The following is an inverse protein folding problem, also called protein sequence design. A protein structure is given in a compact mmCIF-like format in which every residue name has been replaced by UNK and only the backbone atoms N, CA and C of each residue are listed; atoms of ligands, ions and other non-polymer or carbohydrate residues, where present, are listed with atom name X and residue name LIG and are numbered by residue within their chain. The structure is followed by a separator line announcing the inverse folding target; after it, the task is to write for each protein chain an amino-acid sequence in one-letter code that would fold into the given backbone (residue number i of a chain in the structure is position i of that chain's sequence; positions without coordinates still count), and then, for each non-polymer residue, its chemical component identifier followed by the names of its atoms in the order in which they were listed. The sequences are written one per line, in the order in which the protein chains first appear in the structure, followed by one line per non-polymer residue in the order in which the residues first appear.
data_IF_207409753144
#
_entry.id   IF_207409753144
#
_cell.length_a   1.000
_cell.length_b   1.000
_cell.length_c   1.000
_cell.angle_alpha   90.00
_cell.angle_beta   90.00
_cell.angle_gamma   90.00
#
_symmetry.space_group_name_H-M   'P 1'
#
loop_
_entity.id
_entity.type
_entity.pdbx_description
1 polymer ?
#
# COMPACT_ATOMS: atom_id res chain seq x y z
N UNK A 1 12.93 4.79 0.68
CA UNK A 1 11.44 4.14 1.93
C UNK A 1 9.97 4.89 0.86
N UNK A 2 9.28 4.10 1.25
CA UNK A 2 8.12 4.99 0.77
C UNK A 2 7.27 5.82 1.62
N UNK A 3 7.03 7.11 1.09
CA UNK A 3 6.26 8.63 1.62
C UNK A 3 4.51 8.12 2.22
N UNK A 4 4.60 6.81 2.86
CA UNK A 4 3.41 6.83 3.43
C UNK A 4 2.69 5.91 2.32
N UNK A 5 1.26 5.17 3.13
CA UNK A 5 0.64 4.35 2.06
C UNK A 5 -1.08 5.01 2.70
N UNK A 6 -1.90 4.51 2.13
CA UNK A 6 -3.32 4.06 2.56
C UNK A 6 -3.83 2.40 2.23
N UNK A 7 -4.56 2.25 2.96
CA UNK A 7 -5.58 1.21 2.49
C UNK A 7 -6.93 1.61 2.85
N UNK A 8 -7.70 1.53 1.76
CA UNK A 8 -8.70 1.42 1.88
C UNK A 8 -9.73 -0.26 1.32
N UNK A 9 -10.55 0.22 2.18
CA UNK A 9 -11.76 -0.80 1.52
C UNK A 9 -13.16 -0.94 0.51
N UNK A 10 -12.88 -1.14 -1.10
CA UNK A 10 -13.90 -0.37 -1.15
C UNK A 10 -15.04 -0.98 -1.35
N UNK A 11 -16.24 -0.65 -1.69
CA UNK A 11 -17.86 -1.15 -1.33
C UNK A 11 -17.95 -2.98 -1.87
N UNK A 12 -17.50 -2.99 -3.27
CA UNK A 12 -17.46 -4.53 -3.33
C UNK A 12 -17.46 -5.59 -2.65
N UNK A 13 -16.29 -4.84 -1.27
CA UNK A 13 -15.31 -6.15 -0.51
C UNK A 13 -13.70 -5.75 -0.56
N UNK A 14 -13.02 -5.36 -2.05
CA UNK A 14 -12.37 -5.78 -1.91
C UNK A 14 -11.37 -4.55 -1.14
N UNK A 15 -9.99 -4.66 -1.03
CA UNK A 15 -9.18 -3.86 -0.51
C UNK A 15 -7.94 -3.20 -1.57
N UNK A 16 -7.86 -2.15 -1.56
CA UNK A 16 -7.19 -1.40 -2.55
C UNK A 16 -6.20 -0.49 -1.46
N UNK A 17 -4.78 -0.88 -1.87
CA UNK A 17 -3.77 -0.50 -1.38
C UNK A 17 -2.84 0.88 -2.35
N UNK A 18 -2.29 1.60 -1.79
CA UNK A 18 -1.81 2.84 -2.86
C UNK A 18 -0.58 3.39 -2.03
N UNK A 19 0.56 3.42 -2.60
CA UNK A 19 2.28 3.86 -1.77
C UNK A 19 2.25 4.80 -2.87
N UNK A 20 2.91 6.06 -2.09
CA UNK A 20 4.33 6.70 -3.16
C UNK A 20 5.34 6.52 -2.69
N UNK A 21 6.34 5.86 -4.09
CA UNK A 21 7.56 6.20 -4.27
C UNK A 21 8.40 6.94 -4.70
N UNK A 22 9.74 7.26 -4.37
CA UNK A 22 10.46 8.44 -5.61
C UNK A 22 10.63 7.63 -6.36
N UNK A 23 10.87 6.28 -6.67
CA UNK A 23 11.39 5.79 -8.03
C UNK A 23 10.83 4.29 -7.54
N UNK A 24 10.40 3.88 -9.33
CA UNK A 24 10.22 2.06 -9.63
C UNK A 24 11.26 0.93 -8.53
N UNK A 25 12.49 1.44 -8.98
CA UNK A 25 13.98 0.59 -8.28
C UNK A 25 13.50 1.08 -6.57
N UNK A 26 13.08 1.94 -6.19
CA UNK A 26 12.82 2.03 -4.65
C UNK A 26 11.94 0.94 -4.34
N UNK A 27 10.85 0.92 -4.95
CA UNK A 27 9.79 -0.41 -4.31
C UNK A 27 10.46 -1.06 -4.50
N UNK A 28 11.07 -1.56 -5.70
CA UNK A 28 11.10 -3.12 -6.16
C UNK A 28 12.63 -3.25 -4.88
N UNK A 29 13.55 -2.93 -4.96
CA UNK A 29 14.24 -3.17 -3.63
C UNK A 29 13.55 -3.39 -2.45
N UNK A 30 12.73 -2.19 -1.96
CA UNK A 30 11.77 -2.20 -0.24
C UNK A 30 11.01 -4.06 -0.70
N UNK A 31 10.49 -3.93 -1.43
CA UNK A 31 10.23 -5.36 -2.02
C UNK A 31 11.03 -6.83 -2.09
N UNK A 32 12.02 -6.89 -2.53
CA UNK A 32 13.03 -7.84 -2.57
C UNK A 32 13.37 -7.93 -1.30
N UNK A 33 13.66 -6.47 -0.07
CA UNK A 33 14.60 -6.92 0.95
C UNK A 33 13.16 -7.32 1.62
N UNK A 34 11.72 -6.66 1.49
CA UNK A 34 11.01 -7.71 2.49
C UNK A 34 10.59 -9.32 1.98
N UNK A 35 11.19 -9.80 0.74
CA UNK A 35 10.98 -10.97 -0.17
C UNK A 35 11.86 -11.96 0.39
N UNK A 36 13.09 -11.60 1.16
CA UNK A 36 14.40 -12.43 1.91
C UNK A 36 13.90 -12.95 2.92
N UNK A 37 12.91 -12.29 3.74
CA UNK A 37 12.68 -13.67 4.94
C UNK A 37 11.17 -14.87 4.84
N UNK A 38 11.50 -15.84 4.25
CA UNK A 38 11.04 -16.70 4.31
C UNK A 38 9.92 -17.06 4.78
N UNK A 39 10.35 -17.12 6.69
CA UNK A 39 9.09 -17.07 7.05
C UNK A 39 8.23 -15.71 7.87
N UNK A 40 8.22 -14.80 7.14
CA UNK A 40 7.28 -13.56 7.40
C UNK A 40 6.23 -13.48 6.87
N UNK A 41 5.30 -13.59 7.91
CA UNK A 41 3.60 -13.45 7.41
C UNK A 41 3.78 -12.06 7.14
N UNK A 42 2.66 -12.40 5.92
CA UNK A 42 1.94 -11.45 4.90
C UNK A 42 0.65 -12.46 4.38
N UNK A 43 0.03 -11.37 4.67
CA UNK A 43 -1.84 -11.68 4.36
C UNK A 43 -1.74 -12.36 2.93
N UNK A 44 -0.84 -12.92 1.64
CA UNK A 44 -1.26 -13.48 0.91
C UNK A 44 -0.43 -14.61 0.58
N UNK A 45 0.44 -14.56 1.18
CA UNK A 45 1.35 -15.84 2.03
C UNK A 45 0.69 -16.90 3.19
N UNK A 46 -0.21 -15.85 3.74
CA UNK A 46 -1.32 -16.61 4.24
C UNK A 46 -2.73 -17.39 4.01
N UNK A 47 -3.12 -17.17 2.85
CA UNK A 47 -3.99 -17.40 1.96
C UNK A 47 -5.00 -16.33 2.60
N UNK A 48 -4.91 -15.41 3.13
CA UNK A 48 -5.76 -14.43 3.79
C UNK A 48 -6.07 -13.70 2.62
N UNK A 49 -5.72 -12.77 1.65
CA UNK A 49 -5.86 -12.20 0.50
C UNK A 49 -5.05 -12.68 -0.55
N UNK A 50 -5.91 -12.39 -1.88
CA UNK A 50 -5.30 -12.88 -3.01
C UNK A 50 -5.00 -10.98 -3.60
N UNK A 51 -4.06 -11.13 -4.53
CA UNK A 51 -3.72 -10.29 -5.71
C UNK A 51 -4.39 -9.78 -6.68
N UNK A 52 -4.96 -9.05 -6.96
CA UNK A 52 -6.25 -9.00 -7.79
C UNK A 52 -5.27 -8.44 -9.04
N UNK A 53 -4.91 -7.28 -8.67
CA UNK A 53 -3.99 -6.37 -9.88
C UNK A 53 -3.19 -5.60 -9.41
N UNK A 54 -1.81 -5.13 -9.81
CA UNK A 54 -0.76 -4.35 -9.63
C UNK A 54 -1.13 -3.29 -10.56
N UNK A 55 -1.32 -2.05 -10.69
CA UNK A 55 -1.01 -0.98 -11.49
C UNK A 55 -0.14 0.22 -11.23
N UNK A 56 0.58 1.05 -11.81
CA UNK A 56 1.28 2.20 -11.51
C UNK A 56 0.88 3.05 -11.96
N UNK A 57 0.54 4.35 -11.03
CA UNK A 57 0.01 5.63 -10.99
C UNK A 57 0.97 7.04 -10.78
N UNK A 58 0.15 7.87 -11.93
CA UNK A 58 0.74 8.93 -11.99
C UNK A 58 -0.49 9.95 -10.37
N UNK A 59 0.68 10.74 -9.58
CA UNK A 59 -0.14 11.77 -8.91
C UNK A 59 -0.33 12.70 -9.69
N UNK A 60 -2.02 13.05 -10.04
CA UNK A 60 -1.99 14.02 -10.70
C UNK A 60 -2.81 15.52 -10.06
N UNK A 61 -3.44 15.07 -9.04
CA UNK A 61 -3.73 16.09 -7.60
C UNK A 61 -3.53 15.00 -6.32
N UNK A 62 -2.58 16.17 -5.42
CA UNK A 62 -2.67 15.05 -3.98
C UNK A 62 -3.85 16.01 -2.76
N UNK A 63 -4.91 15.24 -2.78
CA UNK A 63 -6.31 15.79 -1.88
C UNK A 63 -5.86 16.01 -0.51
N UNK A 64 -5.49 14.39 0.04
CA UNK A 64 -5.13 13.85 1.28
C UNK A 64 -4.97 14.83 2.48
N UNK A 65 -5.31 14.50 2.82
CA UNK A 65 -4.92 15.13 4.42
C UNK A 65 -3.86 14.12 5.28
N UNK A 66 -3.19 14.84 5.72
CA UNK A 66 -2.21 14.04 6.77
C UNK A 66 -2.78 13.07 7.75
N UNK A 67 -2.17 12.07 7.87
CA UNK A 67 -3.00 11.44 9.10
C UNK A 67 -2.71 11.43 10.23
N UNK A 68 -2.07 12.24 10.77
CA UNK A 68 -1.91 13.24 11.55
C UNK A 68 -3.01 13.85 12.03
N UNK A 69 -3.29 14.84 10.75
CA UNK A 69 -4.34 15.90 10.90
C UNK A 69 -6.06 15.47 10.75
N UNK A 70 -6.04 14.16 10.82
CA UNK A 70 -7.28 13.79 10.26
C UNK A 70 -8.29 13.82 11.31
N UNK A 71 -9.39 14.71 10.83
CA UNK A 71 -10.40 14.74 12.20
C UNK A 71 -11.15 13.50 12.87
N UNK A 72 -11.55 13.50 13.92
CA UNK A 72 -12.07 12.34 14.44
C UNK A 72 -13.16 11.14 14.12
N UNK A 73 -13.90 12.01 13.07
CA UNK A 73 -14.96 10.89 13.10
C UNK A 73 -14.26 9.83 11.31
N UNK A 74 -12.51 10.10 11.03
CA UNK A 74 -11.96 9.42 9.91
C UNK A 74 -10.81 8.74 10.95
N UNK A 75 -10.37 8.94 12.13
CA UNK A 75 -9.61 8.05 13.04
C UNK A 75 -10.32 6.54 13.24
#
# INVERSE_FOLDING_TARGET
GGGGSRLHRAENGDFVAYARWPSKEDRDKAFADYSKDPNRAIPQREGKAELIEEVWLDIIDDLLIPEAELPKRFR
#
